data_IF_535228295744
#
_entry.id   IF_535228295744
#
_cell.length_a   1.000
_cell.length_b   1.000
_cell.length_c   1.000
_cell.angle_alpha   90.00
_cell.angle_beta   90.00
_cell.angle_gamma   90.00
#
_symmetry.space_group_name_H-M   'P 1'
#
loop_
_entity.id
_entity.type
_entity.pdbx_description
1 polymer ?
#
# COMPACT_ATOMS: atom_id res chain seq x y z
N UNK A 1 -6.31 14.19 9.97
CA UNK A 1 -7.88 14.36 9.88
C UNK A 1 -7.84 12.59 9.22
N UNK A 2 -8.55 11.63 10.09
CA UNK A 2 -8.92 10.18 9.72
C UNK A 2 -9.36 10.15 9.00
N UNK A 3 -9.37 9.32 7.58
CA UNK A 3 -10.24 9.28 6.59
C UNK A 3 -11.64 8.33 7.21
N UNK A 4 -13.17 8.73 6.92
CA UNK A 4 -14.33 8.13 7.20
C UNK A 4 -14.12 7.06 6.70
N UNK A 5 -14.67 6.20 7.21
CA UNK A 5 -15.16 4.29 6.83
C UNK A 5 -16.08 4.63 5.63
N UNK A 6 -15.33 3.48 4.64
CA UNK A 6 -16.27 3.42 3.14
C UNK A 6 -17.37 2.43 3.84
N UNK A 7 -17.94 2.80 2.92
CA UNK A 7 -19.64 2.60 2.61
C UNK A 7 -19.63 0.76 2.78
N UNK A 8 -20.11 0.00 4.02
CA UNK A 8 -20.21 -1.47 3.98
C UNK A 8 -21.09 -1.85 2.64
N UNK A 9 -21.07 -3.15 2.27
CA UNK A 9 -22.02 -4.07 1.78
C UNK A 9 -23.11 -3.81 2.14
N UNK A 10 -24.17 -3.84 3.48
CA UNK A 10 -24.87 -3.76 3.77
C UNK A 10 -25.58 -2.23 3.92
N UNK A 11 -24.90 -1.33 3.95
CA UNK A 11 -25.17 -0.11 3.73
C UNK A 11 -25.41 0.39 2.26
N UNK A 12 -24.81 0.12 0.94
CA UNK A 12 -24.77 0.00 -0.13
C UNK A 12 -26.15 -0.69 0.03
N UNK A 13 -26.37 -2.21 0.09
CA UNK A 13 -27.56 -2.84 -0.21
C UNK A 13 -28.62 -2.11 0.09
N UNK A 14 -28.69 -1.39 1.62
CA UNK A 14 -29.71 -0.76 1.87
C UNK A 14 -29.98 1.11 1.07
N UNK A 15 -28.59 1.80 0.56
CA UNK A 15 -29.11 2.96 -0.29
C UNK A 15 -29.39 2.12 -1.59
N UNK A 16 -28.97 0.97 -2.34
CA UNK A 16 -29.79 0.34 -3.83
C UNK A 16 -31.16 0.26 -3.46
N UNK A 17 -31.71 -0.51 -2.37
CA UNK A 17 -33.27 -0.19 -2.52
C UNK A 17 -34.31 0.73 -2.30
N UNK A 18 -33.43 2.08 -0.92
CA UNK A 18 -34.28 3.05 -0.91
C UNK A 18 -34.13 4.18 -1.95
N UNK A 19 -33.30 4.09 -3.11
CA UNK A 19 -32.99 4.59 -4.73
C UNK A 19 -33.98 3.63 -5.12
N UNK A 20 -34.60 3.20 -5.34
CA UNK A 20 -35.73 1.69 -6.63
C UNK A 20 -37.18 2.90 -5.76
N UNK A 21 -36.83 2.49 -4.63
CA UNK A 21 -38.67 2.94 -3.94
C UNK A 21 -38.75 4.93 -3.79
N UNK A 22 -37.93 5.67 -4.56
CA UNK A 22 -38.03 6.91 -4.79
C UNK A 22 -37.68 7.48 -3.48
N UNK A 23 -36.89 7.31 -2.62
CA UNK A 23 -36.54 8.07 -1.64
C UNK A 23 -35.30 9.15 -2.08
N UNK A 24 -35.71 10.06 -1.04
CA UNK A 24 -34.41 11.36 -1.88
C UNK A 24 -33.32 11.24 -0.73
N UNK A 25 -32.19 11.71 -1.28
CA UNK A 25 -30.85 11.00 -1.29
C UNK A 25 -30.41 11.69 0.44
N UNK A 26 -31.40 12.52 0.62
CA UNK A 26 -31.33 13.52 1.79
C UNK A 26 -31.85 12.41 3.19
N UNK A 27 -33.37 11.85 2.92
CA UNK A 27 -33.88 10.88 3.55
C UNK A 27 -33.04 9.75 3.44
N UNK A 28 -32.42 9.01 2.74
CA UNK A 28 -31.86 7.96 2.69
C UNK A 28 -30.18 8.07 3.40
N UNK A 29 -29.72 9.14 3.86
CA UNK A 29 -28.83 9.42 4.34
C UNK A 29 -28.88 9.56 5.74
N UNK A 30 -30.58 10.24 6.38
CA UNK A 30 -31.21 9.65 7.30
C UNK A 30 -31.43 8.10 8.19
N UNK A 31 -31.35 7.69 7.30
CA UNK A 31 -32.03 6.25 7.53
C UNK A 31 -30.82 5.46 7.63
N UNK A 32 -29.82 5.67 6.64
CA UNK A 32 -28.35 4.73 6.69
C UNK A 32 -27.37 5.42 7.45
N UNK A 33 -27.45 6.56 8.41
CA UNK A 33 -26.94 7.24 9.29
C UNK A 33 -25.24 7.67 8.98
N UNK A 34 -25.66 8.32 7.45
CA UNK A 34 -24.23 8.43 6.33
C UNK A 34 -24.57 9.56 5.91
N UNK A 35 -23.21 10.56 5.31
CA UNK A 35 -23.40 12.00 4.49
C UNK A 35 -23.80 12.16 3.22
N UNK A 36 -24.88 12.61 2.64
CA UNK A 36 -25.24 12.96 1.63
C UNK A 36 -24.20 12.39 0.65
N UNK A 37 -23.32 13.12 0.88
CA UNK A 37 -22.07 13.45 -0.32
C UNK A 37 -21.75 11.81 -0.57
N UNK A 38 -21.42 10.76 1.09
CA UNK A 38 -21.11 9.60 0.13
C UNK A 38 -22.40 9.13 -0.08
N UNK A 39 -23.34 9.05 -0.09
CA UNK A 39 -24.69 8.13 -0.55
C UNK A 39 -24.50 8.92 -2.44
N UNK A 40 -24.72 9.85 -2.43
CA UNK A 40 -24.71 10.42 -3.94
C UNK A 40 -23.33 9.98 -4.88
N UNK A 41 -22.07 10.11 -4.00
CA UNK A 41 -20.94 9.67 -4.47
C UNK A 41 -21.36 7.57 -4.84
N UNK A 42 -21.84 7.25 -3.97
CA UNK A 42 -22.39 5.78 -4.35
C UNK A 42 -23.23 5.56 -5.35
N UNK A 43 -24.03 6.37 -5.75
CA UNK A 43 -25.42 6.10 -6.38
C UNK A 43 -24.87 6.92 -8.12
N UNK A 44 -23.50 7.63 -7.92
CA UNK A 44 -23.03 8.18 -9.04
C UNK A 44 -22.21 7.01 -10.03
N UNK A 45 -21.20 6.23 -8.93
CA UNK A 45 -20.49 5.21 -9.16
C UNK A 45 -20.81 3.98 -8.96
N UNK A 46 -21.61 3.43 -8.72
CA UNK A 46 -22.14 1.85 -8.16
C UNK A 46 -21.02 0.60 -8.33
N UNK A 47 -20.59 0.63 -9.47
CA UNK A 47 -20.33 -0.65 -10.50
C UNK A 47 -17.95 0.11 -9.77
N UNK A 48 -17.76 1.06 -9.59
CA UNK A 48 -16.47 1.42 -9.36
C UNK A 48 -16.62 1.79 -7.98
N UNK A 49 -17.67 2.06 -7.18
CA UNK A 49 -17.38 2.59 -5.49
C UNK A 49 -16.48 1.17 -4.70
N UNK A 50 -15.43 1.79 -4.35
CA UNK A 50 -14.66 0.88 -3.81
C UNK A 50 -13.76 0.27 -4.34
N UNK A 51 -13.93 -0.17 -5.34
CA UNK A 51 -13.04 -0.96 -6.55
C UNK A 51 -11.52 -0.51 -6.47
N UNK A 52 -11.28 1.28 -6.33
CA UNK A 52 -10.00 1.81 -7.01
C UNK A 52 -9.49 1.55 -5.58
N UNK A 53 -8.37 0.89 -5.98
CA UNK A 53 -7.12 0.72 -5.05
C UNK A 53 -6.13 1.56 -4.63
N UNK A 54 -5.69 2.27 -3.40
CA UNK A 54 -4.50 3.27 -3.43
C UNK A 54 -3.50 2.61 -4.39
N UNK A 55 -1.92 3.57 -4.88
CA UNK A 55 -1.42 3.20 -5.33
C UNK A 55 -0.13 3.26 -3.74
N UNK A 56 -0.86 3.00 -2.85
CA UNK A 56 0.34 2.96 -1.52
C UNK A 56 1.43 3.93 -1.30
N UNK A 57 2.07 3.98 -0.98
CA UNK A 57 3.38 4.44 -0.70
C UNK A 57 4.59 4.08 -1.41
N UNK A 58 5.10 5.00 -2.65
CA UNK A 58 6.14 4.53 -3.31
C UNK A 58 7.26 4.05 -2.43
N UNK A 59 7.70 3.06 -3.24
CA UNK A 59 9.32 2.36 -2.68
C UNK A 59 10.41 3.64 -2.31
N UNK A 60 11.22 3.44 -1.53
CA UNK A 60 12.26 4.45 -1.12
C UNK A 60 13.13 4.24 -2.60
N UNK A 61 13.10 3.29 -3.10
CA UNK A 61 14.36 2.83 -4.28
C UNK A 61 13.79 2.28 -5.32
N UNK A 62 14.45 3.08 -6.32
CA UNK A 62 14.19 3.26 -7.64
C UNK A 62 14.59 1.31 -8.37
N UNK A 63 13.77 1.04 -9.34
CA UNK A 63 13.86 -0.28 -9.91
C UNK A 63 15.31 -0.44 -10.38
N UNK A 64 16.22 0.79 -10.86
CA UNK A 64 17.43 0.72 -11.24
C UNK A 64 18.11 0.26 -10.23
N UNK A 65 18.31 0.94 -8.95
CA UNK A 65 19.16 0.70 -7.97
C UNK A 65 18.77 -0.36 -7.11
N UNK A 66 17.37 -0.90 -7.37
CA UNK A 66 17.17 -2.35 -7.11
C UNK A 66 18.05 -3.46 -7.71
N UNK A 67 18.47 -3.02 -8.85
CA UNK A 67 18.62 -3.92 -9.79
C UNK A 67 20.34 -4.07 -9.24
N UNK A 68 20.77 -2.67 -9.73
CA UNK A 68 22.46 -2.64 -8.91
C UNK A 68 22.87 -3.68 -7.83
N UNK A 69 21.89 -3.11 -6.43
CA UNK A 69 21.92 -3.83 -5.18
C UNK A 69 22.23 -5.25 -5.61
N UNK A 70 21.05 -6.28 -6.34
CA UNK A 70 20.62 -7.02 -6.40
C UNK A 70 22.01 -8.04 -7.19
N UNK A 71 22.38 -7.25 -8.45
CA UNK A 71 23.79 -7.66 -9.14
C UNK A 71 25.22 -7.37 -8.26
N UNK A 72 25.47 -6.44 -7.57
CA UNK A 72 26.59 -6.55 -6.77
C UNK A 72 26.65 -7.69 -5.49
N UNK A 73 25.24 -7.61 -5.25
CA UNK A 73 25.50 -8.66 -3.93
C UNK A 73 25.59 -10.18 -4.41
N UNK A 74 24.74 -10.57 -5.55
CA UNK A 74 25.18 -11.58 -6.50
C UNK A 74 26.61 -11.93 -6.70
N UNK A 75 27.36 -11.22 -7.18
CA UNK A 75 28.49 -10.97 -7.27
C UNK A 75 29.96 -11.00 -6.48
N UNK A 76 29.56 -10.78 -5.54
CA UNK A 76 30.38 -10.25 -4.39
C UNK A 76 29.88 -10.87 -3.02
N UNK A 77 30.47 -11.09 -2.15
CA UNK A 77 30.60 -11.84 -0.81
C UNK A 77 30.79 -10.01 0.18
N UNK A 78 30.04 -9.07 -0.43
CA UNK A 78 30.36 -7.68 0.23
C UNK A 78 29.17 -7.61 1.34
N UNK A 79 29.90 -6.50 2.52
CA UNK A 79 29.05 -6.22 3.52
C UNK A 79 27.77 -5.23 2.60
N UNK A 80 26.96 -4.80 3.41
CA UNK A 80 25.95 -3.98 2.96
C UNK A 80 25.81 -2.70 3.07
N UNK A 81 27.16 -2.25 4.11
CA UNK A 81 28.12 -0.57 4.05
C UNK A 81 29.12 -0.84 2.92
N UNK A 82 29.67 -1.79 2.43
CA UNK A 82 30.07 -1.86 1.03
C UNK A 82 29.30 -1.59 -0.22
N UNK A 83 28.06 -2.15 0.05
CA UNK A 83 27.24 -1.82 -1.20
C UNK A 83 26.36 -0.53 -0.97
N UNK A 84 26.32 0.13 0.41
CA UNK A 84 26.42 1.23 0.44
C UNK A 84 26.83 2.29 -0.28
N UNK A 85 27.76 2.16 -0.04
CA UNK A 85 29.20 2.94 -0.86
C UNK A 85 29.43 3.12 -2.08
N UNK A 86 29.04 1.56 -2.91
CA UNK A 86 28.87 1.45 -4.20
C UNK A 86 28.25 1.69 -4.89
N UNK A 87 26.93 1.86 -4.65
CA UNK A 87 25.47 1.88 -5.20
C UNK A 87 25.28 3.11 -4.42
N UNK A 88 25.72 4.37 -3.63
CA UNK A 88 24.99 5.85 -3.14
C UNK A 88 23.92 5.79 -2.80
N UNK A 89 23.65 4.72 -2.28
CA UNK A 89 22.20 4.84 -1.43
C UNK A 89 22.22 4.58 -0.10
N UNK A 90 22.33 5.86 0.67
CA UNK A 90 22.00 6.60 1.46
C UNK A 90 21.20 6.21 2.43
N UNK A 91 20.21 5.91 2.21
CA UNK A 91 18.99 5.65 2.73
C UNK A 91 18.63 4.41 2.59
N UNK A 92 18.88 3.54 2.77
CA UNK A 92 18.79 1.74 2.95
C UNK A 92 18.77 2.13 4.20
N UNK A 93 17.79 1.73 5.26
CA UNK A 93 17.85 1.74 6.60
C UNK A 93 18.20 0.22 6.54
N UNK A 94 18.98 0.03 7.27
CA UNK A 94 19.07 -1.55 8.06
C UNK A 94 18.41 -0.85 9.46
N UNK A 95 17.27 -1.34 10.01
CA UNK A 95 16.68 -1.03 11.43
C UNK A 95 16.98 -2.32 11.12
N UNK A 96 18.04 -2.69 12.74
CA UNK A 96 17.91 -3.99 13.48
C UNK A 96 18.85 -5.16 13.11
N UNK A 97 19.98 -4.52 12.60
CA UNK A 97 21.58 -5.66 11.91
C UNK A 97 22.34 -4.71 12.40
N UNK A 98 22.13 -4.29 13.52
CA UNK A 98 24.04 -4.14 14.27
C UNK A 98 25.10 -5.57 14.70
N UNK A 99 25.86 -5.20 13.79
CA UNK A 99 26.77 -6.98 13.65
C UNK A 99 27.48 -6.25 11.62
N UNK A 100 28.49 -7.28 11.99
CA UNK A 100 29.08 -6.70 10.42
C UNK A 100 29.03 -8.39 10.21
N UNK A 101 28.23 -8.95 9.76
CA UNK A 101 27.95 -10.20 9.70
C UNK A 101 27.56 -10.50 7.86
N UNK A 102 28.87 -10.89 7.51
CA UNK A 102 28.98 -10.97 5.82
C UNK A 102 27.52 -12.01 5.82
N UNK A 103 26.99 -11.58 4.71
CA UNK A 103 25.75 -12.48 4.63
C UNK A 103 25.89 -13.33 3.09
N UNK A 104 26.02 -14.62 3.27
CA UNK A 104 25.70 -15.17 1.80
C UNK A 104 25.00 -14.35 1.54
N UNK A 105 24.91 -14.08 -0.14
CA UNK A 105 24.18 -13.99 -1.19
C UNK A 105 22.61 -14.45 -1.03
N UNK A 106 22.61 -15.74 -0.70
CA UNK A 106 21.46 -16.37 -0.27
C UNK A 106 20.42 -15.48 0.82
N UNK A 107 21.09 -15.45 1.92
CA UNK A 107 20.65 -14.32 2.79
C UNK A 107 19.81 -12.86 2.63
N UNK A 108 21.08 -12.21 1.78
CA UNK A 108 20.88 -11.01 1.27
C UNK A 108 19.68 -10.92 0.21
N UNK A 109 19.22 -11.77 -0.76
CA UNK A 109 17.71 -12.25 -1.36
C UNK A 109 16.59 -12.70 -0.47
N UNK A 110 16.91 -12.98 0.84
CA UNK A 110 16.02 -12.92 2.08
C UNK A 110 15.58 -11.95 2.67
N UNK A 111 16.18 -10.86 2.69
CA UNK A 111 16.21 -9.67 3.62
C UNK A 111 15.60 -8.59 2.03
N UNK A 112 16.01 -8.80 0.80
CA UNK A 112 15.06 -7.97 -0.36
C UNK A 112 13.83 -8.51 -0.21
N UNK A 113 13.57 -9.61 -0.22
CA UNK A 113 12.13 -10.26 0.20
C UNK A 113 11.59 -9.84 1.18
N UNK A 114 12.06 -9.55 2.48
CA UNK A 114 11.42 -9.43 3.43
C UNK A 114 10.93 -7.90 3.35
N UNK A 115 12.12 -7.16 3.05
CA UNK A 115 11.64 -5.43 2.61
C UNK A 115 10.91 -5.61 1.77
N UNK A 116 10.05 -6.27 0.81
CA UNK A 116 9.37 -6.46 -0.30
C UNK A 116 7.79 -6.63 0.59
N UNK A 117 7.83 -8.02 1.33
CA UNK A 117 6.80 -8.25 2.09
C UNK A 117 6.36 -7.27 2.90
N UNK A 118 7.26 -6.87 3.89
CA UNK A 118 6.94 -5.47 4.92
C UNK A 118 5.82 -4.82 3.97
N UNK A 119 6.21 -3.97 2.76
CA UNK A 119 5.43 -2.99 2.26
C UNK A 119 4.09 -2.97 1.72
N UNK A 120 3.84 -4.51 2.22
CA UNK A 120 2.21 -5.19 1.52
C UNK A 120 1.45 -5.56 2.10
N UNK A 121 1.35 -4.90 3.85
CA UNK A 121 0.09 -4.66 4.57
C UNK A 121 0.15 -2.95 5.11
#
# INVERSE_FOLDING_TARGET
MGRASTLSLHERGQIKVLSTTGYTVKRSADVVKRSTKAIMNFLCHQEEYGTKKSSGRPSKLNDREKREILRTASNSTISINEIRRTCGIDYIKTKGFTGFDFYESSKISLLINYLEFRSST
#
